data_IF_104780591771
#
_entry.id   IF_104780591771
#
_cell.length_a   1.000
_cell.length_b   1.000
_cell.length_c   1.000
_cell.angle_alpha   90.00
_cell.angle_beta   90.00
_cell.angle_gamma   90.00
#
_symmetry.space_group_name_H-M   'P 1'
#
loop_
_entity.id
_entity.type
_entity.pdbx_description
1 polymer ?
#
# COMPACT_ATOMS: atom_id res chain seq x y z
N UNK A 1 23.23 -39.07 -2.33
CA UNK A 1 23.68 -38.53 -3.33
C UNK A 1 22.77 -37.96 -4.29
N UNK A 2 21.83 -37.90 -4.10
CA UNK A 2 20.37 -38.26 -5.32
C UNK A 2 19.62 -36.66 -4.98
N UNK A 3 19.55 -36.35 -3.65
CA UNK A 3 18.92 -35.19 -2.62
C UNK A 3 19.98 -34.25 -3.87
N UNK A 4 21.47 -33.99 -3.65
CA UNK A 4 22.09 -32.95 -4.34
C UNK A 4 21.92 -32.59 -5.78
N UNK A 5 21.50 -33.44 -6.56
CA UNK A 5 21.19 -33.46 -8.03
C UNK A 5 19.76 -33.05 -8.31
N UNK A 6 18.71 -33.33 -7.79
CA UNK A 6 17.17 -32.83 -7.72
C UNK A 6 17.03 -31.33 -7.27
N UNK A 7 17.96 -31.02 -6.38
CA UNK A 7 17.75 -29.45 -5.93
C UNK A 7 18.64 -28.61 -6.60
N UNK A 8 19.67 -29.21 -7.85
CA UNK A 8 20.37 -28.09 -8.61
C UNK A 8 19.62 -28.12 -9.90
N UNK A 9 18.83 -29.35 -10.09
CA UNK A 9 17.80 -29.38 -10.97
C UNK A 9 16.27 -28.04 -11.05
N UNK A 10 16.35 -28.59 -9.86
CA UNK A 10 14.80 -27.25 -9.52
C UNK A 10 15.13 -25.62 -9.81
N UNK A 11 16.79 -25.77 -9.48
CA UNK A 11 16.77 -24.27 -8.97
C UNK A 11 17.08 -24.14 -10.69
N UNK A 12 17.24 -24.70 -11.27
CA UNK A 12 17.99 -24.63 -12.83
C UNK A 12 16.66 -24.21 -13.61
N UNK A 13 16.07 -25.03 -13.53
CA UNK A 13 14.62 -24.87 -14.21
C UNK A 13 13.75 -23.41 -13.78
N UNK A 14 13.87 -23.12 -12.26
CA UNK A 14 13.28 -22.00 -11.59
C UNK A 14 14.31 -20.86 -12.69
N UNK A 15 15.40 -20.80 -12.69
CA UNK A 15 16.28 -19.63 -13.21
C UNK A 15 15.62 -19.57 -14.83
N UNK A 16 15.49 -20.70 -15.16
CA UNK A 16 14.71 -20.62 -16.93
C UNK A 16 13.37 -19.93 -17.00
N UNK A 17 13.00 -20.31 -16.08
CA UNK A 17 11.65 -19.75 -16.00
C UNK A 17 11.39 -18.29 -15.74
N UNK A 18 12.42 -17.89 -15.13
CA UNK A 18 12.31 -16.30 -14.80
C UNK A 18 12.94 -15.88 -15.74
N UNK A 19 13.96 -16.56 -16.61
CA UNK A 19 14.40 -15.68 -17.42
C UNK A 19 12.95 -15.77 -18.64
N UNK A 20 12.51 -17.25 -19.20
CA UNK A 20 11.41 -17.07 -20.19
C UNK A 20 10.52 -15.72 -19.63
N UNK A 21 10.60 -15.59 -18.00
CA UNK A 21 9.04 -14.90 -18.28
C UNK A 21 9.55 -13.09 -18.53
N UNK A 22 11.13 -12.96 -18.13
CA UNK A 22 11.11 -11.57 -18.48
C UNK A 22 11.82 -11.16 -19.89
N UNK A 23 11.80 -12.27 -20.90
CA UNK A 23 12.33 -11.83 -22.36
C UNK A 23 10.57 -12.07 -23.02
N UNK A 24 9.27 -12.74 -22.50
CA UNK A 24 7.87 -12.91 -22.54
C UNK A 24 7.01 -11.18 -22.30
N UNK A 25 7.38 -10.78 -21.17
CA UNK A 25 7.60 -9.24 -20.70
C UNK A 25 8.07 -8.41 -21.16
N UNK A 26 9.37 -8.53 -21.78
CA UNK A 26 10.01 -6.91 -22.98
C UNK A 26 9.80 -7.50 -24.28
N UNK A 27 9.16 -8.78 -24.61
CA UNK A 27 8.54 -8.64 -25.77
C UNK A 27 7.27 -8.12 -25.76
N UNK A 28 6.20 -8.39 -25.31
CA UNK A 28 5.20 -7.71 -24.57
C UNK A 28 5.07 -6.20 -24.62
N UNK A 29 6.33 -5.64 -23.71
CA UNK A 29 6.49 -4.47 -23.84
C UNK A 29 7.06 -3.46 -25.14
N UNK A 30 7.76 -4.42 -26.35
CA UNK A 30 8.14 -4.15 -27.07
C UNK A 30 7.14 -4.21 -28.73
N UNK A 31 6.50 -5.24 -28.48
CA UNK A 31 4.62 -5.23 -29.20
C UNK A 31 4.27 -4.06 -28.62
N UNK A 32 3.93 -3.49 -27.39
CA UNK A 32 3.04 -2.38 -26.94
C UNK A 32 3.52 -0.96 -27.40
N UNK A 33 5.22 -1.39 -27.81
CA UNK A 33 5.76 0.01 -28.69
C UNK A 33 5.13 0.44 -29.78
N UNK A 34 5.22 -0.94 -30.60
CA UNK A 34 4.77 -0.88 -32.09
C UNK A 34 3.26 -0.52 -32.01
N UNK A 35 2.37 -0.59 -31.38
CA UNK A 35 1.05 -0.31 -31.80
C UNK A 35 0.73 1.27 -31.13
N UNK A 36 1.29 2.16 -30.68
CA UNK A 36 1.24 3.34 -30.58
C UNK A 36 1.57 3.64 -32.38
N UNK A 37 1.85 3.35 -33.72
CA UNK A 37 1.98 3.97 -34.82
C UNK A 37 0.71 3.21 -35.41
N UNK A 38 -0.40 3.74 -35.56
CA UNK A 38 -1.13 3.35 -36.13
C UNK A 38 -2.84 2.58 -35.56
N UNK A 39 -3.95 2.78 -35.17
CA UNK A 39 -5.25 2.61 -35.02
C UNK A 39 -6.06 4.23 -35.38
N UNK A 40 -5.99 4.73 -36.17
CA UNK A 40 -7.23 5.55 -36.38
C UNK A 40 -8.15 4.54 -36.59
N UNK A 41 -8.98 4.24 -36.22
CA UNK A 41 -10.64 3.81 -35.43
C UNK A 41 -11.38 3.11 -34.40
N UNK A 42 -11.88 3.57 -33.61
CA UNK A 42 -12.55 3.51 -32.51
C UNK A 42 -13.17 2.28 -32.16
N UNK A 43 -12.65 1.24 -30.93
CA UNK A 43 -13.66 0.24 -30.22
C UNK A 43 -12.76 -0.25 -29.06
N UNK A 44 -13.74 0.07 -27.73
CA UNK A 44 -13.53 -0.50 -26.45
C UNK A 44 -12.40 -0.54 -25.37
N UNK A 45 -11.97 0.88 -25.03
CA UNK A 45 -12.06 1.10 -22.91
C UNK A 45 -11.25 2.62 -22.89
N UNK A 46 -10.92 3.52 -24.21
CA UNK A 46 -11.87 4.57 -24.10
C UNK A 46 -12.94 5.36 -23.46
N UNK A 47 -13.37 5.23 -21.96
CA UNK A 47 -14.56 6.12 -21.84
C UNK A 47 -15.17 5.64 -20.26
N UNK A 48 -15.20 6.33 -19.66
CA UNK A 48 -16.02 6.43 -18.50
C UNK A 48 -15.49 7.91 -17.59
N UNK A 49 -15.36 8.42 -17.91
CA UNK A 49 -15.31 10.22 -17.96
C UNK A 49 -15.49 10.88 -19.03
N UNK A 50 -16.68 11.91 -18.98
CA UNK A 50 -16.97 12.30 -20.18
C UNK A 50 -17.86 11.76 -21.19
N UNK A 51 -19.07 11.78 -21.36
CA UNK A 51 -20.27 12.30 -22.29
C UNK A 51 -20.78 11.11 -23.01
N UNK A 52 -21.84 10.21 -22.78
CA UNK A 52 -23.05 9.67 -22.93
C UNK A 52 -23.89 10.86 -23.39
N UNK A 53 -23.27 11.20 -24.98
CA UNK A 53 -23.69 12.97 -25.56
C UNK A 53 -25.32 12.52 -25.96
N UNK A 54 -25.99 11.57 -25.58
CA UNK A 54 -27.48 11.50 -25.80
C UNK A 54 -28.17 10.43 -25.38
N UNK A 55 -27.73 10.32 -23.52
CA UNK A 55 -28.74 9.68 -22.75
C UNK A 55 -29.74 10.87 -21.50
N UNK A 56 -30.70 10.20 -21.73
CA UNK A 56 -31.83 11.32 -21.24
C UNK A 56 -30.95 11.63 -19.79
N UNK A 57 -31.00 12.77 -19.67
CA UNK A 57 -30.59 13.28 -18.11
C UNK A 57 -31.11 12.38 -16.73
N UNK A 58 -30.06 11.67 -16.56
CA UNK A 58 -30.24 10.78 -15.43
C UNK A 58 -29.61 11.50 -13.99
N UNK A 59 -30.17 11.36 -12.78
CA UNK A 59 -30.10 11.70 -11.69
C UNK A 59 -28.36 11.82 -11.85
N UNK A 60 -27.58 11.15 -12.08
CA UNK A 60 -26.11 10.87 -12.37
C UNK A 60 -25.64 12.23 -12.28
N UNK A 61 -26.46 12.66 -13.56
CA UNK A 61 -25.41 14.08 -14.11
C UNK A 61 -26.07 15.31 -12.84
N UNK A 62 -27.15 15.58 -12.17
CA UNK A 62 -27.66 16.48 -11.54
C UNK A 62 -26.67 16.20 -9.95
N UNK A 63 -26.34 15.31 -9.94
CA UNK A 63 -25.60 14.73 -8.95
C UNK A 63 -24.12 15.22 -8.75
N UNK A 64 -23.59 14.64 -9.64
CA UNK A 64 -21.77 15.33 -10.29
C UNK A 64 -22.22 16.80 -10.90
N UNK A 65 -23.19 17.39 -11.22
CA UNK A 65 -23.41 19.20 -11.56
C UNK A 65 -23.50 20.25 -10.08
N UNK A 66 -24.03 19.34 -9.37
CA UNK A 66 -24.26 19.67 -7.69
C UNK A 66 -22.42 19.94 -7.17
N UNK A 67 -21.84 18.67 -7.46
CA UNK A 67 -20.86 18.17 -6.25
C UNK A 67 -19.59 19.15 -7.07
N UNK A 68 -19.51 19.14 -8.66
CA UNK A 68 -19.06 19.98 -9.25
C UNK A 68 -17.77 21.38 -8.85
N UNK A 69 -19.58 22.37 -8.34
CA UNK A 69 -18.67 23.52 -7.50
C UNK A 69 -18.25 23.38 -6.12
N UNK A 70 -18.04 22.42 -5.83
CA UNK A 70 -17.44 22.09 -4.61
C UNK A 70 -16.02 21.68 -4.48
N UNK A 71 -16.39 20.47 -5.05
CA UNK A 71 -14.83 19.88 -5.84
C UNK A 71 -14.06 21.31 -6.54
N UNK A 72 -14.39 21.84 -7.35
CA UNK A 72 -13.57 23.41 -7.93
C UNK A 72 -13.12 23.88 -7.30
N UNK A 73 -14.19 24.48 -5.94
CA UNK A 73 -13.62 25.25 -4.84
C UNK A 73 -12.46 25.07 -4.01
N UNK A 74 -12.28 23.61 -3.99
CA UNK A 74 -11.06 22.83 -2.87
C UNK A 74 -10.25 22.25 -3.62
N UNK A 75 -10.00 22.22 -5.34
CA UNK A 75 -9.33 22.27 -6.21
C UNK A 75 -8.52 23.33 -5.92
N UNK A 76 -9.05 24.34 -6.49
CA UNK A 76 -8.50 26.14 -6.62
C UNK A 76 -7.91 26.80 -5.04
N UNK A 77 -8.92 26.22 -4.04
CA UNK A 77 -7.82 26.06 -2.69
C UNK A 77 -6.59 25.48 -2.13
N UNK A 78 -6.51 24.07 -3.07
CA UNK A 78 -6.01 23.37 -2.41
C UNK A 78 -4.22 23.30 -3.71
N UNK A 79 -4.73 24.05 -5.01
CA UNK A 79 -3.44 23.81 -5.65
C UNK A 79 -3.45 25.39 -6.32
N UNK A 80 -3.76 26.00 -4.90
CA UNK A 80 -2.87 27.33 -5.37
C UNK A 80 -1.59 27.01 -5.14
N UNK A 81 -0.49 27.63 -6.02
CA UNK A 81 0.49 27.04 -6.58
C UNK A 81 1.27 28.84 -5.65
N UNK A 82 2.04 28.48 -5.16
CA UNK A 82 2.98 29.44 -4.45
C UNK A 82 4.47 29.77 -4.93
N UNK A 83 4.48 30.86 -5.77
CA UNK A 83 6.13 30.76 -6.21
C UNK A 83 7.19 30.52 -5.24
N UNK A 84 8.09 29.44 -5.27
CA UNK A 84 9.45 28.98 -4.95
C UNK A 84 10.48 29.62 -5.32
N UNK A 85 11.34 30.38 -4.52
CA UNK A 85 12.48 31.12 -5.51
C UNK A 85 13.06 30.08 -5.97
N UNK A 86 13.84 30.32 -7.71
CA UNK A 86 14.51 29.82 -8.56
C UNK A 86 13.28 28.71 -9.48
N UNK A 87 12.34 29.19 -9.72
CA UNK A 87 11.24 29.19 -11.16
C UNK A 87 10.60 27.61 -11.17
N UNK A 88 10.54 27.34 -9.36
CA UNK A 88 9.46 26.53 -9.32
C UNK A 88 8.00 26.81 -8.87
N UNK A 89 7.19 26.16 -8.99
CA UNK A 89 6.23 26.51 -8.27
C UNK A 89 5.32 25.21 -7.24
N UNK A 90 5.12 25.44 -6.25
CA UNK A 90 4.99 24.37 -5.72
C UNK A 90 3.08 24.43 -4.86
N UNK A 91 2.48 23.40 -5.23
CA UNK A 91 1.28 23.76 -4.30
C UNK A 91 1.26 24.09 -3.08
N UNK A 92 0.06 24.62 -2.53
CA UNK A 92 0.27 24.89 -0.99
C UNK A 92 0.12 23.66 0.00
N UNK A 93 -0.93 23.06 -0.41
CA UNK A 93 -1.28 21.20 -0.28
C UNK A 93 0.36 20.84 0.71
N UNK A 94 1.43 21.12 -0.77
CA UNK A 94 2.78 20.64 -0.02
C UNK A 94 3.28 21.14 0.96
N UNK A 95 3.03 22.62 1.21
CA UNK A 95 3.66 23.20 2.14
C UNK A 95 3.02 23.12 3.55
N UNK A 96 1.76 22.86 3.42
CA UNK A 96 0.83 22.49 4.60
C UNK A 96 0.79 21.03 4.87
N UNK A 97 1.70 19.94 3.68
CA UNK A 97 1.61 18.19 4.75
C UNK A 97 3.18 19.10 5.31
N UNK A 98 4.41 19.19 4.72
CA UNK A 98 5.56 19.41 5.55
C UNK A 98 5.72 20.37 6.36
N UNK A 99 4.44 21.36 6.57
CA UNK A 99 4.77 21.44 7.81
C UNK A 99 3.85 20.52 8.84
N UNK A 100 2.54 20.74 8.84
CA UNK A 100 1.97 19.24 9.32
C UNK A 100 2.95 18.35 9.74
N UNK A 101 3.68 17.72 8.97
CA UNK A 101 4.51 16.48 9.18
C UNK A 101 5.71 17.13 10.17
N UNK A 102 6.22 18.27 10.06
CA UNK A 102 7.01 18.87 10.80
C UNK A 102 6.72 19.44 12.44
N UNK A 103 5.27 19.60 12.09
CA UNK A 103 4.61 19.78 13.51
C UNK A 103 4.26 18.68 14.57
N UNK A 104 3.57 17.89 13.57
CA UNK A 104 3.37 16.30 14.53
C UNK A 104 4.72 15.73 14.96
N UNK A 105 5.96 15.34 14.18
CA UNK A 105 6.90 14.87 14.26
C UNK A 105 7.26 15.27 15.42
N UNK A 106 7.39 17.22 15.54
CA UNK A 106 8.49 17.63 16.51
C UNK A 106 7.27 17.35 18.07
N UNK A 107 5.95 17.82 17.90
CA UNK A 107 5.20 17.64 19.19
C UNK A 107 4.95 16.37 20.00
N UNK A 108 5.58 15.00 18.96
CA UNK A 108 5.31 14.07 19.20
C UNK A 108 6.55 13.28 19.58
N UNK A 109 7.22 13.97 19.91
CA UNK A 109 9.10 13.87 19.94
C UNK A 109 9.67 13.09 19.11
N UNK A 110 9.62 13.03 17.85
CA UNK A 110 9.93 11.83 16.87
C UNK A 110 9.35 10.03 17.07
N UNK A 111 7.99 10.19 17.68
CA UNK A 111 7.84 9.15 17.91
C UNK A 111 7.55 7.60 16.70
N UNK A 112 8.01 7.99 15.53
CA UNK A 112 8.21 7.21 14.61
C UNK A 112 9.60 6.76 14.88
N UNK A 113 10.55 7.64 15.60
CA UNK A 113 12.09 6.30 15.50
C UNK A 113 12.00 6.02 17.25
N UNK A 114 11.36 6.79 18.37
CA UNK A 114 11.50 6.22 19.46
C UNK A 114 10.60 4.84 19.83
N UNK A 115 9.26 4.40 19.06
CA UNK A 115 8.71 3.20 19.38
C UNK A 115 8.66 2.57 18.09
N UNK A 116 9.16 2.58 17.19
CA UNK A 116 10.07 1.23 16.66
C UNK A 116 10.53 0.26 17.22
N UNK A 117 11.63 0.22 18.20
CA UNK A 117 11.87 -0.86 18.61
C UNK A 117 11.09 -1.81 19.55
N UNK A 118 10.23 -1.01 20.51
CA UNK A 118 9.17 -1.22 20.57
C UNK A 118 8.04 -2.27 19.37
N UNK A 119 8.06 -1.68 18.86
CA UNK A 119 6.88 -2.41 18.20
C UNK A 119 7.87 -3.81 16.95
N UNK A 120 9.16 -3.88 17.13
CA UNK A 120 9.68 -4.55 16.42
C UNK A 120 9.54 -5.93 17.55
N UNK A 121 9.86 -5.35 19.11
CA UNK A 121 9.25 -6.32 19.74
C UNK A 121 8.50 -7.05 20.61
N UNK A 122 7.65 -6.38 19.68
CA UNK A 122 5.63 -6.81 19.91
C UNK A 122 5.71 -7.69 18.83
N UNK A 123 5.93 -7.52 17.71
CA UNK A 123 6.02 -8.42 16.65
C UNK A 123 6.77 -9.38 16.33
N UNK A 124 7.88 -9.66 17.05
CA UNK A 124 8.94 -11.04 16.95
C UNK A 124 8.19 -11.70 18.47
N UNK A 125 7.08 -11.62 18.93
CA UNK A 125 6.28 -12.76 19.77
C UNK A 125 7.24 -12.45 21.06
N UNK A 126 7.99 -11.12 21.81
CA UNK A 126 8.75 -11.49 22.88
C UNK A 126 7.54 -11.05 23.57
N UNK A 127 6.65 -10.92 23.73
CA UNK A 127 5.28 -10.17 24.81
C UNK A 127 4.42 -11.17 24.70
N UNK A 128 4.24 -12.68 23.65
CA UNK A 128 3.11 -13.32 23.64
C UNK A 128 2.81 -14.28 24.69
N UNK A 129 4.15 -14.22 25.61
CA UNK A 129 4.36 -15.29 26.78
C UNK A 129 4.06 -14.34 28.06
N UNK A 130 3.99 -13.28 28.00
CA UNK A 130 3.11 -12.53 29.41
C UNK A 130 1.92 -12.30 29.19
N UNK A 131 1.48 -12.40 27.64
CA UNK A 131 -0.45 -12.63 27.66
C UNK A 131 -0.59 -13.48 27.90
N UNK A 132 -0.04 -14.77 27.20
CA UNK A 132 -0.64 -16.39 27.86
C UNK A 132 -0.34 -16.51 29.26
N UNK A 133 0.51 -15.87 30.07
CA UNK A 133 0.74 -15.97 31.62
C UNK A 133 -0.49 -15.42 32.47
N UNK A 134 -0.80 -14.09 32.00
CA UNK A 134 -1.62 -13.58 32.87
C UNK A 134 -2.89 -14.34 32.59
N UNK A 135 -3.34 -14.73 31.72
CA UNK A 135 -4.71 -15.52 31.18
C UNK A 135 -4.66 -17.00 32.27
N UNK A 136 -3.86 -17.60 32.63
CA UNK A 136 -3.79 -18.83 33.34
C UNK A 136 -3.81 -18.69 34.79
N UNK A 137 -4.10 -17.11 35.30
CA UNK A 137 -3.84 -16.64 36.40
C UNK A 137 -5.30 -16.17 36.79
N UNK A 138 -6.44 -16.36 36.21
CA UNK A 138 -7.62 -15.89 36.51
C UNK A 138 -8.65 -17.29 37.03
N UNK A 139 -8.93 -17.88 37.90
CA UNK A 139 -9.38 -18.93 38.31
C UNK A 139 -11.12 -18.33 38.38
N UNK A 140 -11.88 -18.82 37.35
CA UNK A 140 -13.01 -18.11 37.81
C UNK A 140 -13.80 -19.97 38.65
N UNK A 141 -13.83 -19.31 39.70
CA UNK A 141 -14.83 -20.63 40.27
C UNK A 141 -15.86 -21.11 39.83
N UNK A 142 -16.09 -21.94 38.86
CA UNK A 142 -17.04 -22.70 37.90
C UNK A 142 -16.42 -23.67 37.71
N UNK A 143 -17.54 -25.24 37.25
CA UNK A 143 -16.68 -25.85 37.21
C UNK A 143 -16.09 -26.39 35.68
N UNK A 144 -14.52 -26.35 35.51
CA UNK A 144 -13.90 -27.16 34.43
C UNK A 144 -13.65 -28.04 34.75
N UNK A 145 -14.54 -28.71 33.02
CA UNK A 145 -14.46 -29.75 32.50
C UNK A 145 -13.13 -29.83 31.65
N UNK A 146 -12.30 -30.77 31.06
CA UNK A 146 -11.64 -30.50 30.34
C UNK A 146 -11.38 -29.06 29.71
N UNK A 147 -10.62 -28.22 30.61
CA UNK A 147 -10.53 -26.70 30.48
C UNK A 147 -11.65 -25.60 29.83
N UNK A 148 -12.66 -26.23 29.91
CA UNK A 148 -13.93 -25.41 29.23
C UNK A 148 -14.87 -24.59 30.74
N UNK A 149 -15.18 -23.68 30.57
CA UNK A 149 -16.37 -22.64 31.43
C UNK A 149 -17.52 -23.33 30.93
N UNK A 150 -18.15 -24.15 31.01
CA UNK A 150 -19.91 -24.31 30.81
C UNK A 150 -20.53 -23.55 31.34
N UNK A 151 -21.40 -23.07 30.31
CA UNK A 151 -21.93 -21.90 29.87
C UNK A 151 -21.48 -20.20 29.64
N UNK A 152 -20.53 -20.30 29.05
CA UNK A 152 -19.82 -18.80 28.50
C UNK A 152 -19.40 -19.46 27.08
N UNK A 153 -20.14 -18.67 26.12
CA UNK A 153 -19.72 -18.81 24.45
C UNK A 153 -17.97 -18.88 24.45
N UNK A 154 -17.33 -19.72 24.68
CA UNK A 154 -16.00 -19.80 24.40
C UNK A 154 -15.65 -19.13 23.28
N UNK A 155 -15.11 -17.38 23.69
CA UNK A 155 -14.09 -16.42 22.57
C UNK A 155 -12.75 -17.08 22.68
N UNK A 156 -12.44 -18.47 22.28
CA UNK A 156 -10.90 -18.89 22.02
C UNK A 156 -9.95 -18.44 20.87
N UNK A 157 -10.77 -16.76 20.63
CA UNK A 157 -9.79 -16.30 20.01
C UNK A 157 -8.31 -15.48 20.28
N UNK A 158 -8.83 -15.36 21.49
CA UNK A 158 -6.95 -14.73 22.39
C UNK A 158 -6.21 -15.74 21.79
N UNK A 159 -5.77 -16.22 20.60
CA UNK A 159 -4.80 -16.64 19.76
C UNK A 159 -5.60 -16.13 18.10
N UNK A 160 -4.96 -14.99 17.75
CA UNK A 160 -5.10 -14.52 16.88
C UNK A 160 -4.68 -15.74 15.61
N UNK A 161 -5.48 -16.01 14.65
CA UNK A 161 -5.46 -16.98 13.57
C UNK A 161 -4.39 -16.53 12.82
N UNK A 162 -3.67 -15.24 12.62
CA UNK A 162 -2.33 -14.96 11.92
C UNK A 162 -1.17 -14.45 13.43
N UNK A 163 -0.70 -14.64 13.38
CA UNK A 163 0.66 -14.24 13.87
C UNK A 163 0.89 -13.06 13.60
N UNK A 164 1.29 -12.30 15.02
CA UNK A 164 1.34 -10.39 14.49
C UNK A 164 2.28 -10.68 13.48
N UNK A 165 3.55 -11.44 13.29
CA UNK A 165 4.70 -11.29 12.02
C UNK A 165 4.20 -11.13 10.83
N UNK A 166 3.41 -12.35 10.69
CA UNK A 166 2.41 -12.65 9.42
C UNK A 166 1.43 -11.67 9.23
N UNK A 167 0.71 -11.26 9.90
CA UNK A 167 -0.01 -9.77 9.95
C UNK A 167 1.27 -8.62 9.14
N UNK A 168 1.97 -8.24 10.06
CA UNK A 168 2.64 -7.69 9.26
C UNK A 168 3.49 -7.74 8.13
N UNK A 169 3.66 -8.74 7.69
CA UNK A 169 4.36 -9.25 6.36
C UNK A 169 2.98 -9.45 5.64
N UNK A 170 1.59 -9.04 5.68
CA UNK A 170 0.44 -9.07 4.38
C UNK A 170 0.39 -7.66 4.90
N UNK A 171 0.24 -6.94 6.12
CA UNK A 171 0.39 -5.11 5.65
C UNK A 171 1.62 -4.58 4.69
N UNK A 172 2.91 -5.34 4.92
CA UNK A 172 4.44 -4.16 4.66
C UNK A 172 3.93 -4.92 2.77
N UNK A 173 3.89 -6.06 2.86
CA UNK A 173 3.63 -6.52 1.25
C UNK A 173 2.71 -5.74 0.33
N UNK A 174 1.60 -5.58 1.02
CA UNK A 174 0.67 -4.12 0.75
C UNK A 174 1.14 -3.09 0.21
N UNK A 175 2.62 -2.79 1.05
CA UNK A 175 2.61 -1.23 1.10
C UNK A 175 3.96 -1.04 -0.06
N UNK A 176 5.00 -2.20 -0.04
CA UNK A 176 6.08 -2.41 -0.93
C UNK A 176 6.13 -3.15 -1.63
N UNK A 177 5.08 -2.79 -3.44
CA UNK A 177 4.56 -3.11 -4.17
C UNK A 177 4.92 -2.63 -5.24
N UNK A 178 4.76 -2.85 -6.53
CA UNK A 178 5.69 -2.36 -7.77
C UNK A 178 5.52 -1.08 -8.19
N UNK A 179 3.62 -0.60 -7.85
CA UNK A 179 3.79 0.83 -7.92
C UNK A 179 4.78 1.99 -6.37
N UNK A 180 5.50 1.54 -5.98
CA UNK A 180 6.20 2.19 -4.59
C UNK A 180 7.77 1.93 -5.83
N UNK A 181 8.62 1.20 -6.45
CA UNK A 181 9.17 0.72 -7.40
C UNK A 181 9.08 1.31 -8.56
N UNK A 182 8.20 1.45 -9.14
CA UNK A 182 8.25 2.95 -10.42
C UNK A 182 7.59 4.07 -10.19
N UNK A 183 7.34 4.40 -9.39
CA UNK A 183 7.31 5.58 -8.65
C UNK A 183 8.79 6.48 -8.16
N UNK A 184 9.21 5.68 -7.15
CA UNK A 184 10.68 6.01 -7.49
C UNK A 184 11.42 6.24 -8.60
N UNK A 185 11.59 5.04 -9.52
CA UNK A 185 11.80 5.38 -11.09
C UNK A 185 11.53 6.42 -11.85
N UNK A 186 10.28 6.99 -11.74
CA UNK A 186 9.95 7.69 -12.51
C UNK A 186 9.98 8.84 -11.53
N UNK A 187 9.77 9.30 -10.03
CA UNK A 187 10.79 10.17 -9.53
C UNK A 187 12.41 10.66 -9.83
N UNK A 188 12.99 9.61 -10.09
CA UNK A 188 14.29 9.98 -10.09
C UNK A 188 14.49 10.35 -11.82
N UNK A 189 13.84 9.69 -12.62
CA UNK A 189 14.47 10.11 -14.33
C UNK A 189 13.76 11.88 -14.28
N UNK A 190 12.73 12.19 -13.21
CA UNK A 190 11.96 13.12 -13.83
C UNK A 190 12.61 14.54 -12.93
N UNK A 191 13.03 14.03 -11.17
CA UNK A 191 13.69 14.68 -10.44
C UNK A 191 14.73 15.09 -10.16
N UNK A 192 15.67 14.05 -11.16
CA UNK A 192 16.83 13.66 -10.89
C UNK A 192 17.58 13.17 -9.64
N UNK A 193 18.80 12.64 -9.55
CA UNK A 193 19.29 12.02 -8.54
C UNK A 193 19.24 12.74 -6.84
N UNK A 194 18.70 14.15 -7.17
CA UNK A 194 18.33 14.66 -5.37
C UNK A 194 17.08 14.47 -5.35
N UNK A 195 16.07 14.07 -6.08
CA UNK A 195 14.77 13.45 -5.74
C UNK A 195 14.76 12.18 -4.62
N UNK A 196 15.30 11.29 -4.47
CA UNK A 196 15.79 10.08 -3.76
C UNK A 196 15.87 10.86 -1.91
N UNK A 197 16.41 11.55 -1.54
CA UNK A 197 16.88 12.44 -0.61
C UNK A 197 15.40 12.61 0.15
N UNK A 198 14.40 13.56 -1.01
CA UNK A 198 13.22 13.73 -0.71
C UNK A 198 11.80 13.20 0.02
N UNK A 199 12.26 11.52 -0.66
CA UNK A 199 11.30 10.31 -0.27
C UNK A 199 11.71 10.10 1.06
#
# INVERSE_FOLDING_TARGET
MFIRKSFCSWITQLLTISALSLTISALSFALASESVAQEDAPEASTQQVQQDANAPAGWDHKINAAFEPVADLWEKFIFTTIPIGGGKSAPIVLLLLVFGAAFFTLAFGFINIRLMPFAISVVSGKYDKIEKAGAANVVPNVNEVDGDLVDTIRDEGESGEVSHFQALATAVSGTVGLGNISGVAVAIATGGPGATFWM
#
